data_IF_587457022937
#
_entry.id   IF_587457022937
#
_cell.length_a   1.000
_cell.length_b   1.000
_cell.length_c   1.000
_cell.angle_alpha   90.00
_cell.angle_beta   90.00
_cell.angle_gamma   90.00
#
_symmetry.space_group_name_H-M   'P 1'
#
loop_
_entity.id
_entity.type
_entity.pdbx_description
1 polymer ?
#
# COMPACT_ATOMS: atom_id res chain seq x y z
N UNK A 1 8.85 4.90 10.23
CA UNK A 1 8.67 6.53 11.30
C UNK A 1 10.05 7.06 11.17
N UNK A 2 11.05 6.94 11.06
CA UNK A 2 12.23 7.05 11.22
C UNK A 2 12.21 8.72 10.21
N UNK A 3 11.17 8.46 8.86
CA UNK A 3 11.41 9.55 8.14
C UNK A 3 10.71 10.80 8.31
N UNK A 4 9.41 10.53 9.18
CA UNK A 4 7.99 11.68 9.16
C UNK A 4 9.05 11.72 10.92
N UNK A 5 9.54 11.68 11.21
CA UNK A 5 10.39 12.55 12.53
C UNK A 5 11.59 13.31 11.72
N UNK A 6 12.30 12.81 10.70
CA UNK A 6 12.79 13.87 10.25
C UNK A 6 12.38 14.48 9.33
N UNK A 7 11.45 14.91 8.91
CA UNK A 7 10.72 15.57 8.16
C UNK A 7 9.91 16.48 8.99
N UNK A 8 9.56 16.06 10.26
CA UNK A 8 8.90 17.12 11.27
C UNK A 8 10.22 17.89 12.23
N UNK A 9 11.23 17.02 12.01
CA UNK A 9 12.30 17.83 12.63
C UNK A 9 12.44 19.03 11.82
N UNK A 10 13.15 18.51 10.13
CA UNK A 10 13.72 19.65 9.40
C UNK A 10 12.28 20.77 9.43
N UNK A 11 11.02 20.36 9.05
CA UNK A 11 9.89 21.55 9.21
C UNK A 11 10.17 22.39 10.52
N UNK A 12 10.30 21.96 11.76
CA UNK A 12 10.59 22.40 13.15
C UNK A 12 12.14 23.05 12.96
N UNK A 13 13.40 22.58 12.45
CA UNK A 13 14.31 23.70 12.19
C UNK A 13 14.28 24.88 11.42
N UNK A 14 13.19 24.27 10.04
CA UNK A 14 13.15 25.73 8.98
C UNK A 14 12.49 26.46 9.88
N UNK A 15 11.48 26.72 10.44
CA UNK A 15 10.41 27.48 11.13
C UNK A 15 11.29 28.35 12.49
N UNK A 16 12.37 27.10 13.37
CA UNK A 16 13.19 27.67 14.44
C UNK A 16 14.25 28.97 13.35
N UNK A 17 14.95 28.70 12.13
CA UNK A 17 15.86 29.04 11.40
C UNK A 17 14.75 30.39 11.17
N UNK A 18 13.74 30.61 10.37
CA UNK A 18 13.25 31.68 9.90
C UNK A 18 12.90 32.34 11.04
N UNK A 19 12.13 31.88 11.97
CA UNK A 19 11.92 33.20 13.54
C UNK A 19 13.31 33.49 13.81
N UNK A 20 14.32 32.86 14.07
CA UNK A 20 15.86 33.22 14.02
C UNK A 20 16.16 34.34 13.55
N UNK A 21 16.10 34.33 11.99
CA UNK A 21 16.28 34.67 11.05
C UNK A 21 15.34 36.34 11.36
N UNK A 22 14.36 36.21 11.02
CA UNK A 22 12.92 37.28 11.34
C UNK A 22 13.93 38.13 12.29
N UNK A 23 13.72 37.25 13.67
CA UNK A 23 14.30 38.31 15.00
C UNK A 23 15.63 39.21 14.80
N UNK A 24 16.61 38.97 13.99
CA UNK A 24 18.01 39.27 13.24
C UNK A 24 17.63 40.28 12.42
N UNK A 25 16.34 40.15 11.55
CA UNK A 25 16.46 41.58 10.68
C UNK A 25 15.35 42.25 11.23
N UNK A 26 14.47 42.08 12.18
CA UNK A 26 13.89 43.28 12.51
C UNK A 26 14.13 43.99 13.37
N UNK A 27 15.61 43.88 14.16
CA UNK A 27 16.68 44.35 14.86
C UNK A 27 17.22 45.37 13.37
N UNK A 28 16.72 45.48 12.80
CA UNK A 28 17.77 46.10 11.80
C UNK A 28 16.95 46.54 10.76
N UNK A 29 15.72 45.80 10.56
CA UNK A 29 14.67 46.78 9.41
C UNK A 29 13.40 45.72 9.89
N UNK A 30 12.38 46.68 10.55
CA UNK A 30 11.10 46.25 11.17
C UNK A 30 10.18 46.42 10.05
N UNK A 31 9.07 45.30 10.03
CA UNK A 31 7.97 44.98 9.01
C UNK A 31 8.08 44.27 7.54
N UNK A 32 9.25 44.03 7.59
CA UNK A 32 9.25 42.97 5.91
C UNK A 32 9.25 41.66 6.16
N UNK A 33 9.78 40.91 7.32
CA UNK A 33 10.09 39.52 7.11
C UNK A 33 9.11 38.89 7.98
N UNK A 34 8.14 39.78 8.88
CA UNK A 34 6.80 39.38 9.33
C UNK A 34 6.08 38.48 8.24
N UNK A 35 5.98 39.07 7.44
CA UNK A 35 4.93 38.80 6.45
C UNK A 35 5.67 37.43 5.81
N UNK A 36 6.43 36.96 5.58
CA UNK A 36 7.05 35.97 4.87
C UNK A 36 6.60 34.82 5.95
N UNK A 37 7.01 34.86 7.30
CA UNK A 37 6.80 34.02 8.25
C UNK A 37 5.47 33.38 8.20
N UNK A 38 4.39 34.70 8.01
CA UNK A 38 3.05 33.97 8.32
C UNK A 38 2.38 33.33 6.59
N UNK A 39 2.95 33.53 5.37
CA UNK A 39 2.92 33.34 4.57
C UNK A 39 3.33 31.54 4.27
N UNK A 40 4.67 31.45 5.25
CA UNK A 40 5.05 30.30 4.74
C UNK A 40 4.39 29.59 6.07
N UNK A 41 3.86 30.20 7.44
CA UNK A 41 2.42 29.62 7.93
C UNK A 41 1.46 29.19 7.50
N UNK A 42 0.86 29.89 6.28
CA UNK A 42 0.00 29.86 5.17
C UNK A 42 0.01 28.63 4.45
N UNK A 43 1.18 28.66 4.11
CA UNK A 43 1.40 27.51 2.95
C UNK A 43 1.76 26.55 3.88
N UNK A 44 2.14 25.83 5.28
CA UNK A 44 1.99 24.46 5.85
C UNK A 44 0.20 24.81 6.30
N UNK A 45 0.04 25.64 6.67
CA UNK A 45 -2.08 25.16 7.02
C UNK A 45 -2.30 24.96 5.97
N UNK A 46 -2.30 25.39 4.77
CA UNK A 46 -2.92 25.25 3.47
C UNK A 46 -2.96 23.80 2.71
N UNK A 47 -1.29 23.51 3.08
CA UNK A 47 -1.19 22.03 2.05
C UNK A 47 -1.45 20.70 3.54
N UNK A 48 -1.87 20.89 4.70
CA UNK A 48 -2.15 20.05 5.30
C UNK A 48 -3.24 19.97 5.58
N UNK A 49 -4.23 21.03 5.81
CA UNK A 49 -5.73 21.10 6.79
C UNK A 49 -6.70 21.05 5.52
N UNK A 50 -6.22 21.07 3.77
CA UNK A 50 -7.11 21.40 2.74
C UNK A 50 -6.73 19.84 2.27
N UNK A 51 -7.79 19.30 1.81
CA UNK A 51 -7.87 17.91 0.77
C UNK A 51 -7.90 17.94 0.16
N UNK A 52 -8.32 19.01 -0.97
CA UNK A 52 -8.05 19.46 -1.79
C UNK A 52 -6.62 19.74 -2.70
N UNK A 53 -6.11 20.09 -1.41
CA UNK A 53 -4.47 20.37 -1.71
C UNK A 53 -3.44 19.33 -1.79
N UNK A 54 -4.22 18.41 -1.49
CA UNK A 54 -3.68 16.73 -1.14
C UNK A 54 -3.49 16.24 -2.49
N UNK A 55 -3.99 16.45 -3.73
CA UNK A 55 -4.08 16.05 -5.12
C UNK A 55 -3.34 17.22 -6.02
N UNK A 56 -2.79 18.47 -5.60
CA UNK A 56 -2.37 19.23 -6.48
C UNK A 56 -1.04 18.95 -6.62
N UNK A 57 -0.45 18.95 -7.64
CA UNK A 57 1.07 18.78 -8.45
C UNK A 57 1.95 20.19 -7.50
N UNK A 58 3.32 19.37 -7.28
CA UNK A 58 3.91 20.68 -6.69
C UNK A 58 4.54 21.97 -7.39
N UNK A 59 4.50 21.82 -8.52
CA UNK A 59 4.33 23.15 -9.41
C UNK A 59 3.22 23.81 -9.34
N UNK A 60 2.42 23.63 -9.65
CA UNK A 60 0.63 24.54 -9.23
C UNK A 60 1.19 25.04 -7.95
N UNK A 61 1.04 24.09 -6.93
CA UNK A 61 1.37 24.73 -5.55
C UNK A 61 2.30 25.79 -5.20
N UNK A 62 3.52 25.35 -5.95
CA UNK A 62 4.79 26.26 -6.00
C UNK A 62 4.58 27.57 -6.63
N UNK A 63 3.85 27.48 -8.02
CA UNK A 63 3.06 28.68 -8.87
C UNK A 63 2.03 29.69 -8.37
N UNK A 64 1.20 28.83 -7.73
CA UNK A 64 0.04 29.88 -6.37
C UNK A 64 1.03 30.40 -5.43
N UNK A 65 1.45 29.89 -4.57
CA UNK A 65 2.50 30.64 -3.20
C UNK A 65 3.45 31.70 -3.84
N UNK A 66 3.76 31.48 -5.29
CA UNK A 66 4.67 32.49 -5.52
C UNK A 66 4.25 33.36 -5.88
N UNK A 67 2.60 33.39 -6.67
CA UNK A 67 2.03 34.62 -7.20
C UNK A 67 1.79 34.86 -6.11
N UNK A 68 0.88 34.45 -4.86
CA UNK A 68 0.71 35.36 -3.77
C UNK A 68 1.62 36.30 -3.19
N UNK A 69 3.30 36.25 -3.11
CA UNK A 69 3.94 36.72 -2.61
C UNK A 69 4.25 38.20 -3.24
N UNK A 70 4.10 37.77 -5.28
CA UNK A 70 4.24 38.38 -6.18
C UNK A 70 3.24 39.45 -5.42
N UNK A 71 2.11 39.30 -5.76
CA UNK A 71 1.08 40.14 -5.52
C UNK A 71 0.69 40.67 -4.47
N UNK A 72 1.33 40.32 -3.14
CA UNK A 72 1.55 41.08 -2.28
C UNK A 72 2.65 42.20 -1.96
N UNK A 73 3.64 41.61 -2.91
CA UNK A 73 5.07 42.60 -2.62
C UNK A 73 4.37 43.66 -3.80
N UNK A 74 4.12 43.21 -4.84
CA UNK A 74 3.08 44.59 -5.40
C UNK A 74 2.20 45.93 -5.43
N UNK A 75 1.77 45.34 -4.08
CA UNK A 75 0.55 46.09 -3.50
C UNK A 75 1.13 46.64 -2.34
N UNK A 76 2.25 46.10 -1.97
CA UNK A 76 2.73 46.76 -0.49
C UNK A 76 3.98 46.93 -0.22
N UNK A 77 4.75 47.16 -1.58
CA UNK A 77 6.11 46.78 -1.57
C UNK A 77 6.25 48.36 -2.77
N UNK A 78 4.93 49.11 -3.24
CA UNK A 78 5.28 49.48 -4.59
C UNK A 78 5.98 50.87 -4.60
N UNK A 79 6.14 51.28 -3.56
CA UNK A 79 7.46 52.01 -3.42
C UNK A 79 8.89 51.82 -3.21
N UNK A 80 9.34 49.69 -3.48
CA UNK A 80 10.71 49.90 -3.41
C UNK A 80 11.30 49.32 -4.54
N UNK A 81 11.98 49.73 -5.30
CA UNK A 81 12.16 48.81 -6.21
C UNK A 81 12.60 47.71 -6.60
N UNK A 82 11.94 47.23 -7.59
CA UNK A 82 11.91 45.42 -7.38
C UNK A 82 13.67 45.23 -7.88
N UNK A 83 14.25 45.70 -8.23
CA UNK A 83 16.20 45.28 -9.32
C UNK A 83 16.81 46.09 -8.77
N UNK A 84 16.79 46.93 -7.42
CA UNK A 84 17.50 47.87 -6.49
C UNK A 84 18.75 47.31 -5.70
N UNK A 85 20.21 47.30 -6.17
CA UNK A 85 21.16 47.10 -4.74
C UNK A 85 20.76 45.90 -3.88
N UNK A 86 20.79 46.22 -2.80
CA UNK A 86 20.73 45.09 -1.84
C UNK A 86 19.78 44.63 -1.79
N UNK A 87 18.73 44.81 -1.79
CA UNK A 87 16.87 44.27 -1.92
C UNK A 87 16.64 43.34 -3.17
N UNK A 88 17.92 42.59 -4.33
CA UNK A 88 17.53 41.82 -5.08
C UNK A 88 18.30 40.72 -4.33
N UNK A 89 19.04 40.47 -3.31
CA UNK A 89 19.75 39.74 -2.54
C UNK A 89 18.52 38.96 -1.36
N UNK A 90 17.95 39.81 -0.86
CA UNK A 90 16.30 39.80 -0.11
C UNK A 90 15.89 38.84 -0.68
N UNK A 91 14.95 39.27 -1.81
CA UNK A 91 14.11 38.88 -2.62
C UNK A 91 14.71 37.50 -3.06
N UNK A 92 15.79 36.88 -4.04
CA UNK A 92 15.71 35.76 -4.19
C UNK A 92 16.16 34.73 -2.57
N UNK A 93 16.68 35.73 -1.67
CA UNK A 93 16.18 34.08 -0.40
C UNK A 93 15.23 34.12 -0.31
N UNK A 94 14.26 35.15 -0.15
CA UNK A 94 12.93 35.00 0.40
C UNK A 94 11.82 34.13 -0.32
N UNK A 95 12.11 34.18 -1.85
CA UNK A 95 11.43 33.47 -2.69
C UNK A 95 12.57 31.66 -2.66
N UNK A 96 13.51 31.97 -2.39
CA UNK A 96 14.00 30.12 -2.07
C UNK A 96 13.92 29.58 -0.74
N UNK A 97 13.05 30.31 0.23
CA UNK A 97 13.20 29.79 1.45
C UNK A 97 11.52 29.48 1.26
N UNK A 98 10.53 30.25 0.79
CA UNK A 98 9.14 29.97 0.28
C UNK A 98 9.25 28.59 -0.73
N UNK A 99 9.66 28.47 -1.57
CA UNK A 99 10.28 27.41 -2.03
C UNK A 99 10.05 26.09 -1.71
N UNK A 100 11.51 26.23 -0.79
CA UNK A 100 11.84 25.24 0.00
C UNK A 100 11.00 24.96 0.95
N UNK A 101 9.90 25.66 1.34
CA UNK A 101 9.08 25.44 2.51
C UNK A 101 7.71 24.66 2.37
N UNK A 102 7.34 25.28 0.66
CA UNK A 102 6.44 24.45 -0.01
C UNK A 102 6.53 22.98 -0.26
N UNK A 103 8.33 22.89 -0.79
CA UNK A 103 8.51 21.43 -1.13
C UNK A 103 8.58 20.33 0.38
N UNK A 104 8.76 20.80 1.39
CA UNK A 104 9.04 20.27 2.34
C UNK A 104 7.51 20.04 2.91
N UNK A 105 6.72 20.81 2.91
CA UNK A 105 5.48 20.64 2.78
C UNK A 105 4.65 19.49 2.28
N UNK A 106 4.87 19.47 1.25
CA UNK A 106 4.13 18.33 0.13
C UNK A 106 5.13 17.09 0.47
N UNK A 107 6.63 17.01 0.96
CA UNK A 107 7.05 16.02 1.36
C UNK A 107 6.82 15.48 2.55
N UNK A 108 6.44 16.30 3.35
CA UNK A 108 5.81 15.84 4.99
C UNK A 108 4.41 15.11 4.07
N UNK A 109 3.62 15.57 3.47
CA UNK A 109 2.09 15.24 3.09
C UNK A 109 2.63 13.95 2.50
N UNK A 110 2.75 13.68 1.33
CA UNK A 110 3.45 12.56 1.13
C UNK A 110 3.36 11.49 2.13
N UNK A 111 4.48 11.75 2.70
CA UNK A 111 4.79 10.81 4.29
C UNK A 111 4.10 10.31 4.68
N UNK A 112 3.05 11.08 5.44
CA UNK A 112 1.92 10.99 5.91
C UNK A 112 0.43 10.02 5.14
N UNK A 113 0.65 10.67 3.94
CA UNK A 113 -0.63 10.19 2.74
C UNK A 113 -0.27 8.17 3.19
N UNK A 114 1.24 7.92 2.87
CA UNK A 114 1.88 6.84 2.76
C UNK A 114 1.78 6.28 3.95
N UNK A 115 1.86 6.78 4.71
CA UNK A 115 1.31 5.67 6.48
C UNK A 115 0.47 5.85 6.65
N UNK A 116 -1.06 6.74 6.59
CA UNK A 116 -2.47 6.84 6.68
C UNK A 116 -3.34 5.41 5.83
N UNK A 117 -2.67 4.99 4.66
CA UNK A 117 -2.60 4.24 3.43
C UNK A 117 -2.36 2.68 4.10
N UNK A 118 -1.19 2.58 4.81
CA UNK A 118 -0.68 1.31 5.32
C UNK A 118 -1.27 1.15 6.66
N UNK A 119 -1.76 2.21 7.55
CA UNK A 119 -2.80 2.30 8.86
C UNK A 119 -4.13 1.90 8.10
N UNK A 120 -4.63 2.40 6.96
CA UNK A 120 -5.73 2.05 6.96
C UNK A 120 -6.30 0.20 5.98
N UNK A 121 -5.00 0.50 5.63
CA UNK A 121 -5.03 -1.34 5.19
C UNK A 121 -4.60 -2.21 6.25
N UNK A 122 -4.16 -1.63 7.09
CA UNK A 122 -4.16 -2.73 8.34
C UNK A 122 -5.28 -2.97 9.17
N UNK A 123 -5.76 -1.53 9.27
CA UNK A 123 -7.02 -1.54 10.35
C UNK A 123 -8.41 -2.43 9.65
N UNK A 124 -8.40 -1.82 8.20
CA UNK A 124 -9.39 -2.88 7.48
C UNK A 124 -9.15 -4.12 6.97
N UNK A 125 -7.49 -4.62 6.94
CA UNK A 125 -7.37 -6.00 7.13
C UNK A 125 -8.10 -6.69 8.19
N UNK A 126 -8.10 -6.19 9.47
CA UNK A 126 -8.64 -6.60 10.57
C UNK A 126 -10.19 -6.78 10.21
N UNK A 127 -11.35 -6.16 8.95
CA UNK A 127 -12.31 -5.94 8.93
C UNK A 127 -13.13 -6.21 7.31
N UNK A 128 -12.16 -7.00 6.66
CA UNK A 128 -12.97 -8.32 6.36
C UNK A 128 -14.08 -9.33 6.64
N UNK A 129 -14.74 -8.99 6.35
CA UNK A 129 -16.09 -9.95 7.32
C UNK A 129 -16.09 -11.25 6.40
N UNK A 130 -15.46 -11.95 5.65
CA UNK A 130 -15.13 -12.36 5.01
C UNK A 130 -14.02 -13.49 5.54
N UNK A 131 -12.79 -13.39 6.07
CA UNK A 131 -11.92 -14.02 6.74
C UNK A 131 -12.40 -14.40 8.33
N UNK A 132 -12.14 -15.37 8.66
CA UNK A 132 -12.80 -15.83 10.53
C UNK A 132 -11.68 -16.71 10.67
N UNK A 133 -11.63 -16.57 12.00
CA UNK A 133 -10.06 -17.70 12.91
C UNK A 133 -11.17 -19.03 12.59
N UNK A 134 -10.15 -20.07 12.65
CA UNK A 134 -10.82 -21.46 12.57
C UNK A 134 -11.50 -22.08 13.54
N UNK A 135 -11.17 -21.44 14.81
CA UNK A 135 -12.50 -21.91 15.89
C UNK A 135 -13.64 -21.00 16.12
N UNK A 136 -13.57 -19.77 15.64
CA UNK A 136 -15.39 -19.63 15.09
C UNK A 136 -16.02 -20.29 13.81
N UNK A 137 -15.45 -20.67 13.20
CA UNK A 137 -15.76 -21.15 11.80
C UNK A 137 -16.40 -22.55 11.93
N UNK A 138 -16.13 -23.78 13.24
CA UNK A 138 -16.25 -24.93 13.36
C UNK A 138 -17.87 -25.74 13.02
N UNK A 139 -18.50 -24.33 13.28
CA UNK A 139 -19.88 -24.52 13.52
C UNK A 139 -20.61 -24.91 11.74
N UNK A 140 -20.06 -23.90 11.33
CA UNK A 140 -20.54 -23.34 9.66
C UNK A 140 -19.77 -24.67 9.15
N UNK A 141 -18.71 -24.75 9.14
CA UNK A 141 -18.39 -26.22 8.81
C UNK A 141 -18.95 -27.49 8.91
N UNK A 142 -18.72 -27.68 9.89
CA UNK A 142 -19.71 -29.01 10.14
C UNK A 142 -21.16 -29.01 9.57
N UNK A 143 -22.25 -27.30 9.31
CA UNK A 143 -23.05 -27.52 8.94
C UNK A 143 -23.59 -27.97 7.57
N UNK A 144 -22.08 -27.51 6.53
CA UNK A 144 -22.04 -27.69 5.24
C UNK A 144 -21.52 -28.69 4.88
N UNK A 145 -21.16 -29.22 5.80
CA UNK A 145 -20.27 -30.60 5.57
C UNK A 145 -22.07 -31.58 5.66
N UNK A 146 -22.58 -31.30 6.87
CA UNK A 146 -23.87 -32.05 6.74
C UNK A 146 -25.25 -31.64 6.01
N UNK A 147 -24.97 -30.46 5.38
CA UNK A 147 -26.02 -30.11 4.19
C UNK A 147 -25.06 -30.93 2.54
N UNK A 148 -24.11 -30.88 2.31
CA UNK A 148 -23.28 -31.23 1.54
C UNK A 148 -23.65 -33.18 1.12
N UNK A 149 -23.66 -34.00 2.73
CA UNK A 149 -23.71 -34.86 2.32
C UNK A 149 -25.66 -35.97 2.36
N UNK A 150 -26.17 -34.60 2.87
CA UNK A 150 -28.04 -34.81 2.82
C UNK A 150 -28.22 -34.39 1.55
N UNK A 151 -27.76 -33.71 0.72
CA UNK A 151 -28.08 -33.38 -0.68
C UNK A 151 -27.30 -33.98 -2.11
N UNK A 152 -26.18 -34.41 -1.42
CA UNK A 152 -25.10 -34.82 -2.63
C UNK A 152 -24.23 -34.23 -3.34
N UNK A 153 -24.27 -32.76 -2.96
CA UNK A 153 -23.47 -31.97 -3.44
C UNK A 153 -21.67 -31.61 -3.03
N UNK A 154 -20.94 -31.37 -3.96
CA UNK A 154 -19.68 -31.20 -3.75
C UNK A 154 -19.48 -30.10 -3.02
N UNK A 155 -18.71 -30.71 -1.87
CA UNK A 155 -18.13 -29.16 -0.89
C UNK A 155 -16.46 -29.33 -1.11
N UNK A 156 -15.97 -28.55 -1.44
CA UNK A 156 -14.56 -28.48 -1.92
C UNK A 156 -13.39 -27.82 -0.71
N UNK A 157 -12.32 -28.12 -0.52
CA UNK A 157 -11.76 -27.35 0.56
C UNK A 157 -10.35 -26.65 -0.51
N UNK A 158 -9.97 -25.25 -0.12
CA UNK A 158 -8.78 -25.13 -1.16
C UNK A 158 -7.82 -24.06 0.32
N UNK A 159 -6.55 -24.81 0.47
CA UNK A 159 -5.63 -24.69 1.95
C UNK A 159 -4.47 -23.66 0.52
N UNK A 160 -4.32 -21.82 1.24
CA UNK A 160 -3.69 -21.34 0.42
C UNK A 160 -2.44 -20.52 1.55
N UNK A 161 -1.25 -21.02 0.86
CA UNK A 161 0.06 -20.35 1.58
C UNK A 161 1.01 -19.70 0.92
N UNK A 162 1.16 -18.37 1.35
CA UNK A 162 2.20 -17.36 0.43
C UNK A 162 3.12 -17.70 0.85
N UNK A 163 4.17 -17.84 -0.28
CA UNK A 163 5.68 -17.82 -0.22
C UNK A 163 6.43 -16.80 -0.20
N UNK A 164 6.77 -16.67 1.62
CA UNK A 164 7.37 -15.53 2.24
C UNK A 164 8.93 -15.52 2.07
N UNK A 165 9.00 -16.24 1.01
CA UNK A 165 11.00 -16.08 0.76
C UNK A 165 11.40 -14.80 -0.50
N UNK A 166 10.10 -14.79 -1.60
CA UNK A 166 10.32 -13.72 -2.70
C UNK A 166 10.29 -12.50 -2.66
N UNK A 167 10.00 -12.36 -1.39
CA UNK A 167 9.37 -10.53 -1.33
C UNK A 167 10.18 -10.16 0.06
N UNK A 168 10.51 -10.59 1.04
CA UNK A 168 11.29 -10.55 2.56
C UNK A 168 12.61 -9.78 2.11
N UNK A 169 13.35 -9.93 0.63
CA UNK A 169 14.18 -9.23 0.29
C UNK A 169 13.89 -8.17 -0.34
N UNK A 170 12.77 -8.11 -1.22
CA UNK A 170 12.75 -6.60 -1.95
C UNK A 170 11.67 -5.84 -0.66
N UNK A 171 10.97 -5.90 -0.07
CA UNK A 171 10.62 -5.21 1.16
C UNK A 171 11.03 -4.93 2.02
N UNK A 172 11.74 -5.67 2.31
CA UNK A 172 13.10 -5.52 3.82
C UNK A 172 14.02 -4.29 2.71
N UNK A 173 14.58 -4.62 1.69
CA UNK A 173 15.25 -3.62 0.98
C UNK A 173 15.01 -1.72 0.88
N UNK A 174 13.55 -2.32 0.82
CA UNK A 174 12.41 -0.75 0.33
C UNK A 174 11.99 -0.33 1.55
N UNK A 175 12.12 -0.67 2.94
CA UNK A 175 11.22 -0.39 4.36
C UNK A 175 12.44 -0.84 5.51
N UNK A 176 13.47 -0.46 5.27
CA UNK A 176 14.76 -0.25 6.18
C UNK A 176 14.53 0.06 7.53
N UNK A 177 13.25 -0.03 7.98
CA UNK A 177 13.09 0.27 9.18
C UNK A 177 11.54 -0.48 10.42
N UNK A 178 11.34 -0.78 9.20
CA UNK A 178 9.74 -1.75 10.30
C UNK A 178 10.13 -3.24 10.69
N UNK A 179 9.78 -3.35 12.25
CA UNK A 179 9.45 -4.56 12.56
C UNK A 179 9.23 -5.54 11.70
N UNK A 180 9.80 -7.20 12.10
CA UNK A 180 9.85 -8.45 11.31
C UNK A 180 8.54 -8.50 11.08
N UNK A 181 7.10 -8.58 12.39
CA UNK A 181 5.90 -8.94 12.82
C UNK A 181 4.78 -7.66 12.15
N UNK A 182 5.63 -6.45 11.77
CA UNK A 182 4.64 -5.71 11.36
C UNK A 182 4.43 -5.81 9.44
N UNK A 183 5.66 -6.07 8.75
CA UNK A 183 5.51 -6.62 7.62
C UNK A 183 4.62 -7.87 7.23
N UNK A 184 4.98 -8.83 8.05
CA UNK A 184 3.80 -10.27 8.38
C UNK A 184 2.59 -10.30 8.39
N UNK A 185 2.28 -9.17 9.25
CA UNK A 185 0.98 -8.78 9.53
C UNK A 185 0.47 -8.15 8.18
N UNK A 186 0.86 -7.02 7.65
CA UNK A 186 0.58 -6.59 6.13
C UNK A 186 0.23 -7.30 5.51
N UNK A 187 1.58 -8.62 5.39
CA UNK A 187 1.22 -9.58 4.04
C UNK A 187 -0.18 -10.38 4.21
N UNK A 188 -0.24 -11.04 5.18
CA UNK A 188 -1.32 -11.45 5.56
C UNK A 188 -2.63 -10.79 5.12
N UNK A 189 -2.80 -9.99 5.73
CA UNK A 189 -3.65 -8.74 5.73
C UNK A 189 -4.04 -8.78 3.91
N UNK A 190 -3.23 -8.45 3.20
CA UNK A 190 -2.75 -7.89 2.11
C UNK A 190 -3.70 -9.58 1.02
N UNK A 191 -3.03 -10.26 1.64
CA UNK A 191 -3.80 -11.49 1.21
C UNK A 191 -4.83 -12.06 1.37
N UNK A 192 -5.16 -11.79 2.77
CA UNK A 192 -6.59 -12.39 2.75
C UNK A 192 -7.66 -10.88 2.28
N UNK A 193 -7.27 -9.60 1.86
CA UNK A 193 -8.25 -9.24 1.08
C UNK A 193 -8.02 -9.30 -0.58
N UNK A 194 -6.88 -9.94 -0.77
CA UNK A 194 -6.95 -10.28 -2.57
C UNK A 194 -7.64 -11.82 -2.60
N UNK A 195 -8.09 -12.49 -1.58
CA UNK A 195 -8.95 -13.71 -1.02
C UNK A 195 -10.00 -13.38 -1.40
N UNK A 196 -10.89 -12.44 -0.33
CA UNK A 196 -12.00 -11.98 -0.69
C UNK A 196 -12.59 -11.46 -1.65
N UNK A 197 -12.09 -10.78 -3.03
CA UNK A 197 -12.15 -10.34 -3.62
C UNK A 197 -12.83 -11.01 -4.72
N UNK A 198 -12.11 -12.30 -4.75
CA UNK A 198 -12.10 -13.62 -5.76
C UNK A 198 -13.57 -14.09 -5.28
N UNK A 199 -13.62 -14.88 -4.10
CA UNK A 199 -14.25 -15.03 -2.96
C UNK A 199 -15.51 -14.85 -3.02
N UNK A 200 -16.43 -16.55 -3.62
CA UNK A 200 -18.06 -16.03 -3.36
C UNK A 200 -18.59 -16.03 -1.94
N UNK A 201 -19.65 -15.18 -1.93
CA UNK A 201 -20.30 -14.76 -0.58
C UNK A 201 -20.91 -16.27 -0.05
N UNK A 202 -20.82 -17.37 -0.44
CA UNK A 202 -21.24 -18.94 -0.27
C UNK A 202 -19.95 -19.32 0.73
N UNK A 203 -19.54 -18.67 0.16
CA UNK A 203 -17.84 -19.56 0.75
C UNK A 203 -17.01 -19.17 1.68
N UNK A 204 -16.60 -19.87 2.94
CA UNK A 204 -16.06 -19.35 4.18
C UNK A 204 -14.34 -19.29 3.63
N UNK A 205 -14.33 -18.09 4.15
CA UNK A 205 -12.45 -18.30 4.22
C UNK A 205 -12.10 -17.79 5.64
N UNK A 206 -11.28 -19.35 5.99
CA UNK A 206 -10.79 -19.33 7.05
C UNK A 206 -8.83 -18.99 7.29
N UNK A 207 -8.68 -17.95 8.46
CA UNK A 207 -7.59 -17.08 8.45
C UNK A 207 -7.38 -18.30 9.53
N UNK A 208 -5.93 -19.17 9.68
CA UNK A 208 -4.82 -19.68 10.55
C UNK A 208 -3.82 -19.14 10.89
N UNK A 209 -3.73 -17.94 11.79
CA UNK A 209 -2.41 -17.39 11.77
C UNK A 209 -1.08 -17.70 12.66
N UNK A 210 -1.60 -18.74 13.15
CA UNK A 210 -0.24 -19.64 13.87
C UNK A 210 0.16 -20.34 12.76
N UNK A 211 0.29 -20.61 11.17
CA UNK A 211 0.44 -21.09 10.33
C UNK A 211 0.50 -20.65 8.95
N UNK A 212 0.76 -19.54 9.06
CA UNK A 212 0.15 -18.08 8.15
C UNK A 212 -0.05 -18.48 6.53
N UNK A 213 -1.49 -19.07 6.83
CA UNK A 213 -2.30 -19.28 5.51
C UNK A 213 -3.62 -19.41 5.99
N UNK A 214 -4.54 -19.24 4.76
CA UNK A 214 -5.49 -19.28 4.39
C UNK A 214 -6.40 -20.68 4.03
N UNK A 215 -7.70 -20.89 4.90
CA UNK A 215 -8.63 -22.24 4.45
C UNK A 215 -9.72 -21.43 3.71
N UNK A 216 -9.95 -22.21 2.59
CA UNK A 216 -11.10 -21.87 2.02
C UNK A 216 -12.17 -22.67 2.06
N UNK A 217 -13.40 -23.07 2.78
CA UNK A 217 -14.61 -23.40 1.81
C UNK A 217 -15.34 -23.53 1.23
N UNK A 218 -15.34 -23.78 -0.02
CA UNK A 218 -15.85 -23.43 -0.99
C UNK A 218 -17.33 -24.66 -1.19
N UNK A 219 -18.58 -24.36 -0.68
CA UNK A 219 -19.76 -25.18 -1.39
C UNK A 219 -19.94 -25.10 -2.63
N UNK A 220 -21.07 -26.54 -2.78
CA UNK A 220 -21.28 -26.86 -4.34
C UNK A 220 -20.27 -26.53 -5.44
N UNK A 221 -18.97 -26.86 -4.99
CA UNK A 221 -17.60 -26.51 -5.93
C UNK A 221 -17.22 -27.87 -6.30
N UNK A 222 -17.23 -28.40 -7.13
CA UNK A 222 -16.92 -29.36 -8.66
C UNK A 222 -15.11 -29.61 -8.48
N UNK A 223 -14.14 -30.10 -8.04
CA UNK A 223 -12.62 -30.36 -8.20
C UNK A 223 -12.03 -29.73 -9.51
N UNK A 224 -12.93 -29.11 -10.39
CA UNK A 224 -12.68 -28.45 -11.95
C UNK A 224 -12.64 -27.13 -11.19
N UNK A 225 -13.60 -26.86 -10.97
CA UNK A 225 -14.34 -25.24 -10.13
C UNK A 225 -13.37 -24.73 -9.16
N UNK A 226 -13.00 -25.89 -8.81
CA UNK A 226 -11.81 -25.39 -7.13
C UNK A 226 -10.77 -25.02 -7.76
N UNK A 227 -10.11 -25.84 -9.18
CA UNK A 227 -8.57 -25.69 -9.49
C UNK A 227 -8.63 -24.22 -10.50
N UNK A 228 -10.13 -23.96 -10.91
CA UNK A 228 -10.31 -22.56 -11.50
C UNK A 228 -10.25 -21.69 -10.27
N UNK A 229 -10.43 -21.74 -9.53
CA UNK A 229 -10.88 -20.82 -8.38
C UNK A 229 -9.13 -20.51 -7.74
N UNK A 230 -8.39 -21.51 -7.66
CA UNK A 230 -7.02 -21.41 -7.19
C UNK A 230 -6.47 -20.70 -7.89
N UNK A 231 -6.32 -20.74 -9.38
CA UNK A 231 -5.40 -19.94 -9.96
C UNK A 231 -6.07 -18.39 -10.43
N UNK A 232 -7.37 -18.39 -10.12
CA UNK A 232 -7.86 -16.79 -10.12
C UNK A 232 -7.43 -15.91 -8.83
N UNK A 233 -7.61 -16.86 -7.56
CA UNK A 233 -7.19 -16.61 -6.46
C UNK A 233 -5.13 -16.08 -6.43
N UNK A 234 -4.63 -17.11 -6.69
CA UNK A 234 -3.41 -16.69 -7.22
C UNK A 234 -2.74 -15.75 -7.91
N UNK A 235 -3.35 -15.36 -8.71
CA UNK A 235 -3.40 -14.02 -9.87
C UNK A 235 -3.60 -12.56 -9.31
N UNK A 236 -4.91 -13.05 -8.42
CA UNK A 236 -5.47 -12.22 -7.41
C UNK A 236 -4.50 -11.65 -6.45
N UNK A 237 -3.81 -12.33 -5.86
CA UNK A 237 -2.84 -11.69 -4.90
C UNK A 237 -1.07 -11.54 -5.86
N UNK A 238 -0.97 -12.61 -6.86
CA UNK A 238 0.25 -11.73 -7.47
C UNK A 238 0.09 -10.27 -7.88
N UNK A 239 -1.26 -10.37 -8.10
CA UNK A 239 -1.25 -8.55 -9.15
C UNK A 239 -1.73 -7.76 -7.92
N UNK A 240 -2.02 -8.52 -6.76
CA UNK A 240 -2.32 -6.77 -5.85
C UNK A 240 -1.03 -7.20 -5.10
N UNK A 241 -0.31 -7.76 -4.54
CA UNK A 241 0.43 -7.82 -3.79
C UNK A 241 1.89 -8.53 -3.84
N UNK A 242 1.97 -8.89 -5.10
CA UNK A 242 3.87 -9.19 -5.77
C UNK A 242 3.95 -10.68 -5.54
N UNK A 243 3.25 -11.21 -4.86
CA UNK A 243 4.09 -12.60 -4.42
C UNK A 243 3.18 -13.87 -4.82
N UNK A 244 4.17 -14.61 -5.14
CA UNK A 244 3.51 -16.06 -5.30
C UNK A 244 3.16 -16.77 -4.06
N UNK A 245 2.52 -17.96 -4.62
CA UNK A 245 1.64 -18.52 -3.05
C UNK A 245 1.61 -20.06 -3.60
N UNK A 246 1.00 -20.95 -2.77
CA UNK A 246 1.34 -21.90 -2.85
C UNK A 246 -0.10 -22.54 -2.34
N UNK A 247 -0.86 -23.32 -3.29
CA UNK A 247 -2.32 -23.87 -2.60
C UNK A 247 -2.48 -25.14 -3.08
N UNK A 248 -2.92 -26.36 -2.29
CA UNK A 248 -3.73 -27.82 -2.39
C UNK A 248 -4.92 -27.79 -1.98
N UNK A 249 -5.68 -28.49 -2.74
CA UNK A 249 -7.25 -28.86 -2.81
C UNK A 249 -7.56 -30.28 -2.74
N UNK A 250 -8.60 -29.79 -2.43
CA UNK A 250 -8.95 -31.89 -1.87
C UNK A 250 -10.81 -31.23 -2.26
N UNK A 251 -11.90 -32.66 -1.92
CA UNK A 251 -13.10 -32.31 -2.78
C UNK A 251 -14.13 -33.78 -1.79
N UNK A 252 -14.92 -33.11 -1.15
CA UNK A 252 -15.90 -34.29 -0.79
C UNK A 252 -17.27 -34.40 -2.20
N UNK A 253 -17.81 -35.40 -1.85
CA UNK A 253 -17.23 -36.77 -1.01
C UNK A 253 -16.03 -37.65 -2.34
N UNK A 254 -15.65 -37.42 -2.71
CA UNK A 254 -14.61 -38.17 -4.05
C UNK A 254 -13.29 -38.54 -3.10
N UNK A 255 -12.96 -37.39 -2.66
CA UNK A 255 -11.41 -37.55 -1.77
C UNK A 255 -11.29 -38.08 -0.29
N UNK A 256 -12.56 -36.93 0.45
CA UNK A 256 -12.66 -37.63 2.05
C UNK A 256 -13.76 -37.03 2.73
N UNK A 257 -14.09 -38.06 3.60
CA UNK A 257 -15.29 -37.74 4.58
C UNK A 257 -15.91 -36.80 5.26
N UNK A 258 -14.74 -36.50 6.26
CA UNK A 258 -14.60 -35.79 7.60
C UNK A 258 -13.76 -33.97 7.08
N UNK A 259 -14.12 -33.34 7.07
CA UNK A 259 -13.56 -32.10 7.22
C UNK A 259 -12.20 -32.48 7.38
N UNK A 260 -11.67 -32.27 8.61
CA UNK A 260 -10.04 -32.97 8.80
C UNK A 260 -9.30 -33.89 7.75
N UNK A 261 -10.30 -35.05 7.27
CA UNK A 261 -9.59 -35.57 6.20
C UNK A 261 -9.39 -34.86 4.94
N UNK A 262 -10.10 -33.87 4.45
CA UNK A 262 -10.29 -32.80 3.51
C UNK A 262 -8.80 -32.14 3.84
N UNK A 263 -8.93 -31.29 5.03
CA UNK A 263 -7.73 -30.25 5.08
C UNK A 263 -6.77 -31.00 5.04
N UNK A 264 -6.66 -32.60 5.41
CA UNK A 264 -5.50 -33.57 5.51
C UNK A 264 -4.92 -33.95 3.92
N UNK A 265 -5.73 -33.69 3.25
CA UNK A 265 -5.85 -34.33 1.84
C UNK A 265 -5.27 -32.81 0.99
N UNK A 266 -5.53 -31.53 1.19
CA UNK A 266 -5.70 -30.49 0.93
C UNK A 266 -3.95 -30.11 1.07
N UNK A 267 -3.37 -30.59 2.36
CA UNK A 267 -2.61 -29.97 2.78
C UNK A 267 -0.96 -30.87 2.20
N UNK A 268 -1.70 -32.22 2.15
CA UNK A 268 -0.70 -33.08 1.34
C UNK A 268 0.05 -32.48 0.25
N UNK A 269 -1.32 -32.37 -0.71
CA UNK A 269 -0.99 -31.62 -2.03
C UNK A 269 -0.12 -30.12 -2.03
N UNK A 270 -0.46 -29.60 -0.96
CA UNK A 270 0.33 -28.10 -1.08
C UNK A 270 1.51 -28.01 -0.75
N UNK A 271 1.99 -29.45 0.18
CA UNK A 271 3.41 -29.92 0.51
C UNK A 271 4.26 -30.58 -0.61
N UNK A 272 3.53 -31.22 -1.62
CA UNK A 272 3.96 -32.03 -2.72
C UNK A 272 4.30 -31.22 -4.09
N UNK A 273 6.30 -30.67 -3.48
CA UNK A 273 7.31 -30.37 -4.60
C UNK A 273 7.14 -30.96 -6.13
N UNK A 274 6.48 -32.16 -6.39
CA UNK A 274 6.39 -32.61 -7.34
C UNK A 274 5.11 -32.36 -8.26
N UNK A 275 3.80 -31.86 -7.30
CA UNK A 275 2.91 -31.62 -8.29
C UNK A 275 3.19 -30.20 -9.30
N UNK A 276 2.44 -30.55 -10.53
CA UNK A 276 2.90 -29.90 -11.83
C UNK A 276 2.11 -28.63 -11.61
N UNK A 277 1.16 -28.29 -10.97
CA UNK A 277 0.37 -27.20 -11.03
C UNK A 277 0.73 -26.54 -9.52
N UNK A 278 2.01 -27.13 -9.05
CA UNK A 278 2.67 -26.24 -7.70
C UNK A 278 4.00 -25.40 -8.18
N UNK A 279 4.35 -25.76 -9.43
CA UNK A 279 4.89 -24.74 -10.37
C UNK A 279 4.85 -24.06 -10.56
N UNK A 280 5.67 -22.58 -9.78
CA UNK A 280 5.67 -21.42 -10.21
C UNK A 280 5.43 -21.01 -11.65
N UNK A 281 4.29 -20.81 -12.51
CA UNK A 281 4.87 -20.02 -13.77
C UNK A 281 5.54 -18.82 -13.30
N UNK A 282 6.50 -19.20 -13.27
CA UNK A 282 7.80 -18.16 -14.01
C UNK A 282 6.95 -17.83 -15.50
N UNK A 283 6.38 -16.81 -15.52
CA UNK A 283 5.82 -15.58 -16.36
C UNK A 283 7.65 -15.63 -17.40
N UNK A 284 8.22 -16.41 -17.77
CA UNK A 284 9.13 -16.73 -19.13
C UNK A 284 8.80 -15.86 -19.94
N UNK A 285 8.85 -14.10 -19.85
CA UNK A 285 9.02 -13.57 -20.86
C UNK A 285 9.85 -13.82 -22.19
N UNK A 286 9.02 -14.85 -22.88
CA UNK A 286 9.25 -15.85 -23.95
C UNK A 286 10.16 -14.43 -25.01
N UNK A 287 11.50 -14.84 -25.27
CA UNK A 287 12.37 -13.93 -26.01
C UNK A 287 11.44 -13.78 -27.70
N UNK A 288 11.36 -12.34 -27.81
CA UNK A 288 10.61 -12.31 -28.62
C UNK A 288 11.75 -12.74 -30.32
N UNK A 289 10.72 -13.91 -30.76
CA UNK A 289 11.29 -14.61 -31.85
C UNK A 289 11.29 -13.59 -32.94
N UNK A 290 12.57 -13.56 -33.36
CA UNK A 290 12.71 -12.25 -34.32
C UNK A 290 12.76 -13.31 -35.64
N UNK A 291 12.06 -12.99 -36.62
CA UNK A 291 11.21 -13.44 -38.09
C UNK A 291 12.26 -12.92 -38.89
N UNK A 292 12.96 -14.37 -39.24
CA UNK A 292 14.12 -14.44 -40.00
C UNK A 292 13.83 -13.75 -41.43
N UNK A 293 14.60 -12.78 -41.50
CA UNK A 293 14.59 -12.19 -43.08
C UNK A 293 14.66 -13.18 -44.19
N UNK A 294 13.87 -12.62 -45.05
CA UNK A 294 13.69 -13.81 -46.70
C UNK A 294 15.09 -13.33 -47.61
N UNK A 295 15.68 -14.56 -47.76
CA UNK A 295 16.83 -14.72 -48.97
C UNK A 295 15.99 -13.65 -50.07
N UNK A 296 17.03 -12.96 -50.56
CA UNK A 296 16.61 -12.27 -51.99
C UNK A 296 17.79 -13.42 -53.02
N UNK A 297 17.07 -14.13 -53.77
CA UNK A 297 17.55 -14.73 -54.98
C UNK A 297 16.84 -13.77 -55.83
#
# INVERSE_FOLDING_TARGET
MSQIRKDLILIFATLLLLFHLEQFTLTVRPGAVSYLVLLVCAAFIFTIALPFARHLNLWLSSAFWLGIYLVYRMVISAQRPFLAGVDIYVTISEVAILLFSVYLAHRLMASLQNAEGVIEKMTFAGFTHKTRPLDEAIEDIQLELTRSRRYDRPLSVLVVKPMSNSMKLELRQNLVNLQEDMVERFLIASVGQAIGKVVRRSDIVIEQNNQDRYIILCPETSPQGLEILASRIQESIHQSVGINTLWGASSFPSEALTFESLLQKAEAKLNDESNPDLSPRLVEHDHAEKPAAPSLE
#
